data_IF_411961676877
#
_entry.id   IF_411961676877
#
_cell.length_a   1.000
_cell.length_b   1.000
_cell.length_c   1.000
_cell.angle_alpha   90.00
_cell.angle_beta   90.00
_cell.angle_gamma   90.00
#
_symmetry.space_group_name_H-M   'P 1'
#
loop_
_entity.id
_entity.type
_entity.pdbx_description
1 polymer ?
#
# COMPACT_ATOMS: atom_id res chain seq x y z
N UNK A 1 13.38 -20.09 -14.78
CA UNK A 1 12.73 -21.34 -15.14
C UNK A 1 11.33 -21.40 -14.21
N UNK A 2 11.24 -21.08 -12.49
CA UNK A 2 10.52 -21.11 -11.51
C UNK A 2 9.29 -19.59 -11.81
N UNK A 3 10.53 -18.64 -11.86
CA UNK A 3 9.49 -16.90 -11.96
C UNK A 3 8.60 -16.72 -13.17
N UNK A 4 9.83 -17.35 -14.04
CA UNK A 4 9.14 -16.46 -15.55
C UNK A 4 7.83 -17.56 -16.36
N UNK A 5 8.08 -18.91 -16.58
CA UNK A 5 7.57 -19.40 -17.01
C UNK A 5 6.65 -20.59 -16.21
N UNK A 6 6.63 -21.07 -14.91
CA UNK A 6 5.95 -21.37 -14.08
C UNK A 6 4.67 -19.92 -13.39
N UNK A 7 5.32 -19.40 -12.97
CA UNK A 7 4.60 -17.71 -12.27
C UNK A 7 4.02 -17.03 -13.49
N UNK A 8 5.02 -16.88 -14.07
CA UNK A 8 4.77 -15.13 -15.24
C UNK A 8 3.32 -15.15 -15.80
N UNK A 9 2.80 -16.28 -16.03
CA UNK A 9 1.56 -15.76 -16.77
C UNK A 9 0.15 -15.98 -15.78
N UNK A 10 0.51 -15.66 -14.75
CA UNK A 10 -0.39 -15.11 -13.09
C UNK A 10 -0.13 -14.29 -12.58
N UNK A 11 1.32 -13.43 -13.14
CA UNK A 11 1.77 -12.35 -12.55
C UNK A 11 1.59 -10.98 -13.89
N UNK A 12 0.58 -10.15 -13.82
CA UNK A 12 -0.01 -8.89 -14.85
C UNK A 12 1.12 -7.68 -14.33
N UNK A 13 1.79 -7.26 -13.36
CA UNK A 13 2.57 -6.08 -13.78
C UNK A 13 3.79 -6.54 -13.38
N UNK A 14 4.53 -5.98 -14.43
CA UNK A 14 6.22 -6.07 -14.48
C UNK A 14 7.24 -5.88 -13.51
N UNK A 15 6.47 -5.04 -12.76
CA UNK A 15 6.69 -4.58 -11.60
C UNK A 15 6.94 -5.97 -10.32
N UNK A 16 6.06 -7.01 -10.38
CA UNK A 16 5.80 -7.70 -9.62
C UNK A 16 6.30 -9.00 -10.08
N UNK A 17 6.66 -9.28 -11.61
CA UNK A 17 7.73 -10.19 -12.29
C UNK A 17 8.97 -9.54 -12.00
N UNK A 18 9.47 -8.50 -11.97
CA UNK A 18 11.09 -7.93 -11.47
C UNK A 18 11.17 -8.45 -10.08
N UNK A 19 10.00 -8.85 -9.15
CA UNK A 19 9.89 -8.64 -7.41
C UNK A 19 10.61 -10.53 -7.33
N UNK A 20 9.41 -11.43 -8.15
CA UNK A 20 9.73 -12.58 -8.05
C UNK A 20 11.14 -13.47 -8.50
N UNK A 21 11.25 -12.68 -9.50
CA UNK A 21 12.80 -13.18 -10.26
C UNK A 21 13.78 -12.59 -9.03
N UNK A 22 13.41 -11.22 -8.46
CA UNK A 22 14.91 -11.54 -7.75
C UNK A 22 14.58 -11.59 -6.57
N UNK A 23 13.54 -12.33 -5.69
CA UNK A 23 12.94 -13.09 -4.85
C UNK A 23 14.27 -15.01 -5.57
N UNK A 24 13.73 -15.45 -6.33
CA UNK A 24 14.19 -16.91 -7.23
C UNK A 24 15.94 -16.37 -6.71
N UNK A 25 16.31 -15.34 -7.23
CA UNK A 25 17.67 -15.43 -7.37
C UNK A 25 18.11 -14.99 -6.34
N UNK A 26 17.86 -14.36 -5.31
CA UNK A 26 18.11 -14.61 -3.79
C UNK A 26 18.06 -16.01 -3.29
N UNK A 27 17.01 -16.65 -3.18
CA UNK A 27 16.75 -17.54 -2.76
C UNK A 27 17.43 -18.94 -3.09
N UNK A 28 17.32 -19.27 -4.75
CA UNK A 28 17.97 -20.10 -5.54
C UNK A 28 19.45 -20.03 -5.99
N UNK A 29 20.35 -19.91 -5.09
CA UNK A 29 21.85 -19.89 -5.38
C UNK A 29 22.67 -20.96 -4.32
N UNK A 30 23.70 -21.22 -4.87
CA UNK A 30 24.68 -22.32 -4.14
C UNK A 30 24.94 -22.03 -2.76
N UNK A 31 24.90 -20.77 -2.24
CA UNK A 31 24.57 -20.61 -0.78
C UNK A 31 23.50 -21.47 0.06
N UNK A 32 22.55 -21.60 -0.49
CA UNK A 32 21.21 -22.50 -0.66
C UNK A 32 21.75 -23.78 0.12
N UNK A 33 22.79 -24.48 -0.17
CA UNK A 33 23.49 -26.28 -0.20
C UNK A 33 24.22 -26.07 1.18
N UNK A 34 24.68 -24.49 1.62
CA UNK A 34 25.59 -24.23 2.76
C UNK A 34 24.85 -24.60 4.37
N UNK A 35 26.13 -25.22 4.83
CA UNK A 35 25.56 -25.57 6.42
C UNK A 35 24.89 -23.99 7.25
N UNK A 36 25.86 -22.97 6.51
CA UNK A 36 25.59 -21.94 7.66
C UNK A 36 24.39 -20.78 6.65
N UNK A 37 23.61 -21.22 5.65
CA UNK A 37 22.66 -20.37 5.33
C UNK A 37 21.17 -20.91 5.86
N UNK A 38 20.49 -19.64 5.87
CA UNK A 38 19.21 -19.37 6.89
C UNK A 38 18.69 -18.24 5.85
N UNK A 39 17.37 -18.45 6.20
CA UNK A 39 16.51 -17.22 5.22
C UNK A 39 16.46 -16.12 5.80
N UNK A 40 16.25 -16.41 7.68
CA UNK A 40 16.33 -15.28 8.19
C UNK A 40 16.38 -15.87 9.62
N UNK A 41 17.13 -15.34 11.16
CA UNK A 41 17.16 -15.04 11.70
C UNK A 41 16.47 -16.39 12.74
N UNK A 42 17.34 -17.42 12.69
CA UNK A 42 15.94 -18.54 13.52
C UNK A 42 15.47 -19.11 12.39
N UNK A 43 15.30 -19.04 10.97
CA UNK A 43 14.59 -19.95 9.87
C UNK A 43 15.69 -20.26 9.01
N UNK A 44 16.39 -21.60 9.63
CA UNK A 44 17.36 -22.19 8.72
C UNK A 44 16.98 -23.61 8.39
N UNK A 45 17.26 -24.20 7.09
CA UNK A 45 16.48 -25.43 6.39
C UNK A 45 17.62 -26.45 7.49
N UNK A 46 16.05 -27.26 7.45
CA UNK A 46 15.99 -28.44 8.69
C UNK A 46 17.08 -30.15 7.88
N UNK A 47 18.23 -30.22 8.18
CA UNK A 47 18.99 -31.79 7.70
C UNK A 47 18.31 -32.49 8.22
N UNK A 48 16.95 -33.12 8.07
CA UNK A 48 15.96 -34.01 8.67
C UNK A 48 15.81 -35.58 7.27
N UNK A 49 15.89 -36.38 7.68
CA UNK A 49 15.35 -37.65 6.88
C UNK A 49 13.98 -37.91 6.76
N UNK A 50 13.18 -37.81 7.64
CA UNK A 50 12.17 -37.93 7.97
C UNK A 50 10.81 -36.76 8.28
N UNK A 51 9.48 -37.48 7.38
CA UNK A 51 8.59 -36.16 7.38
C UNK A 51 8.28 -35.66 8.64
N UNK A 52 8.24 -36.29 10.11
CA UNK A 52 8.02 -36.54 11.23
C UNK A 52 8.50 -35.67 11.68
N UNK A 53 10.27 -35.53 11.80
CA UNK A 53 11.12 -34.63 11.91
C UNK A 53 11.33 -33.66 11.03
N UNK A 54 10.29 -33.02 10.15
CA UNK A 54 10.40 -31.55 9.66
C UNK A 54 9.12 -30.82 10.13
N UNK A 55 7.85 -31.99 10.53
CA UNK A 55 6.70 -31.37 11.13
C UNK A 55 7.39 -30.78 12.49
N UNK A 56 7.66 -31.73 13.14
CA UNK A 56 8.06 -31.09 14.72
C UNK A 56 9.32 -29.86 14.63
N UNK A 57 9.80 -29.86 13.67
CA UNK A 57 10.63 -28.59 13.04
C UNK A 57 9.71 -26.84 13.04
N UNK A 58 9.17 -27.64 12.36
CA UNK A 58 7.73 -26.70 11.86
C UNK A 58 7.35 -25.61 12.89
N UNK A 59 6.99 -26.95 13.72
CA UNK A 59 5.85 -26.56 14.82
C UNK A 59 7.07 -26.03 15.68
N UNK A 60 8.30 -25.67 16.13
CA UNK A 60 8.41 -24.85 16.88
C UNK A 60 8.76 -23.67 16.23
N UNK A 61 8.18 -22.87 15.31
CA UNK A 61 8.73 -21.95 14.89
C UNK A 61 7.62 -21.19 15.81
N UNK A 62 7.64 -19.71 15.91
CA UNK A 62 6.86 -18.79 16.14
C UNK A 62 5.67 -18.42 15.52
N UNK A 63 4.30 -18.57 16.15
CA UNK A 63 2.85 -18.59 15.48
C UNK A 63 3.11 -16.85 14.27
N UNK A 64 3.80 -15.88 14.70
CA UNK A 64 4.06 -14.60 14.71
C UNK A 64 5.73 -14.27 13.85
N UNK A 65 5.51 -14.44 12.62
CA UNK A 65 6.86 -13.92 11.97
C UNK A 65 6.47 -12.47 11.45
N UNK A 66 7.86 -12.18 11.93
CA UNK A 66 8.38 -10.36 11.52
C UNK A 66 8.72 -10.62 10.45
N UNK A 67 8.04 -9.33 9.83
CA UNK A 67 8.04 -8.52 8.61
C UNK A 67 8.98 -9.02 7.69
N UNK A 68 10.65 -8.73 7.98
CA UNK A 68 11.76 -9.06 7.61
C UNK A 68 12.05 -10.39 7.23
N UNK A 69 11.59 -11.30 7.79
CA UNK A 69 11.34 -12.55 6.79
C UNK A 69 10.66 -12.28 5.80
N UNK A 70 10.13 -11.74 5.01
CA UNK A 70 9.43 -11.41 4.04
C UNK A 70 10.15 -10.64 3.24
N UNK A 71 11.64 -9.95 3.52
CA UNK A 71 12.03 -8.77 2.95
C UNK A 71 11.66 -7.81 3.09
N UNK A 72 10.37 -7.58 4.03
CA UNK A 72 9.94 -6.13 4.31
C UNK A 72 10.50 -5.30 5.59
N UNK A 73 10.20 -3.70 5.59
CA UNK A 73 10.84 -3.37 6.57
C UNK A 73 9.96 -3.43 7.98
N UNK A 74 10.24 -3.02 9.11
CA UNK A 74 9.53 -3.15 10.46
C UNK A 74 8.15 -2.43 10.67
N UNK A 75 8.21 -1.08 9.33
CA UNK A 75 6.97 -0.70 9.41
C UNK A 75 6.10 -1.33 8.96
N UNK A 76 6.29 -2.45 8.57
CA UNK A 76 4.92 -3.05 8.00
C UNK A 76 4.40 -3.20 8.52
N UNK A 77 4.72 -3.80 9.79
CA UNK A 77 3.29 -4.44 10.95
C UNK A 77 2.47 -2.92 11.26
N UNK A 78 3.55 -2.06 11.47
CA UNK A 78 2.71 -1.00 12.39
C UNK A 78 1.37 -0.66 11.05
N UNK A 79 1.78 -0.40 10.04
CA UNK A 79 0.61 -0.11 9.08
C UNK A 79 0.16 -1.08 8.54
N UNK A 80 -0.17 -2.31 8.90
CA UNK A 80 -0.88 -3.63 9.04
C UNK A 80 -1.39 -3.09 10.39
N UNK A 81 -1.49 -3.07 11.53
CA UNK A 81 -2.02 -2.91 12.78
C UNK A 81 -3.01 -1.47 12.80
N UNK A 82 -2.39 -0.48 12.04
CA UNK A 82 -3.38 0.88 11.91
C UNK A 82 -4.69 0.57 11.04
N UNK A 83 -4.32 -0.48 9.37
CA UNK A 83 -5.05 -0.34 8.51
C UNK A 83 -6.45 -1.25 9.61
N UNK A 84 -5.77 -2.61 9.96
CA UNK A 84 -6.92 -3.34 10.70
C UNK A 84 -7.27 -2.47 12.00
N UNK A 85 -7.01 -1.83 12.73
CA UNK A 85 -7.69 -0.59 13.58
C UNK A 85 -8.69 0.11 12.87
N UNK A 86 -8.06 0.52 12.13
CA UNK A 86 -9.22 0.99 10.98
C UNK A 86 -10.65 0.68 10.51
N UNK A 87 -10.09 -0.55 10.01
CA UNK A 87 -11.30 -1.63 9.64
C UNK A 87 -12.21 -1.84 10.59
N UNK A 88 -11.63 -2.05 11.29
CA UNK A 88 -12.60 -2.17 13.13
C UNK A 88 -13.51 -1.37 13.29
N UNK A 89 -12.45 0.21 13.17
CA UNK A 89 -13.59 0.96 13.77
C UNK A 89 -14.44 1.34 13.05
N UNK A 90 -14.52 1.02 11.51
CA UNK A 90 -15.54 1.42 10.49
C UNK A 90 -16.91 0.68 10.79
N UNK A 91 -16.09 -0.66 11.04
CA UNK A 91 -17.14 -1.85 11.38
C UNK A 91 -18.07 -1.44 12.38
N UNK A 92 -17.31 -1.02 13.43
CA UNK A 92 -17.77 -0.57 14.94
C UNK A 92 -18.95 0.61 14.23
N UNK A 93 -18.63 1.66 13.73
CA UNK A 93 -19.08 2.63 13.05
C UNK A 93 -20.22 1.79 12.07
N UNK A 94 -19.86 1.34 11.67
CA UNK A 94 -21.26 1.12 10.49
C UNK A 94 -22.42 0.22 10.84
N UNK A 95 -22.55 -0.70 12.45
CA UNK A 95 -23.06 -1.25 13.19
C UNK A 95 -23.91 -0.68 14.10
N UNK A 96 -23.55 0.88 14.04
CA UNK A 96 -24.00 1.42 15.01
C UNK A 96 -25.17 2.41 14.49
N UNK A 97 -26.36 1.96 15.58
CA UNK A 97 -27.47 2.23 15.30
C UNK A 97 -28.10 3.88 15.05
N UNK A 98 -27.78 4.67 13.88
CA UNK A 98 -28.53 6.12 13.17
C UNK A 98 -28.61 6.83 14.33
N UNK A 99 -29.88 5.94 14.91
CA UNK A 99 -30.73 6.95 15.78
C UNK A 99 -30.30 7.17 17.39
N UNK A 100 -29.14 6.37 17.63
CA UNK A 100 -28.63 6.79 19.23
C UNK A 100 -28.16 8.06 18.94
N UNK A 101 -27.59 8.83 17.97
CA UNK A 101 -26.95 10.13 17.50
C UNK A 101 -27.54 11.45 17.60
N UNK A 102 -29.09 11.19 17.66
CA UNK A 102 -30.39 12.60 17.59
C UNK A 102 -30.18 13.09 19.16
N UNK A 103 -30.18 12.40 20.38
CA UNK A 103 -30.78 12.78 21.69
C UNK A 103 -29.46 13.15 22.41
N UNK A 104 -28.00 13.84 21.64
CA UNK A 104 -26.85 14.25 22.69
C UNK A 104 -27.06 15.55 21.96
N UNK A 105 -27.82 16.62 22.60
CA UNK A 105 -28.17 17.89 22.38
C UNK A 105 -27.05 19.06 23.23
N UNK A 106 -25.61 18.83 22.69
CA UNK A 106 -24.28 19.70 22.86
C UNK A 106 -23.73 19.69 22.11
N UNK A 107 -23.45 18.92 20.87
CA UNK A 107 -22.71 18.96 19.64
C UNK A 107 -23.29 19.67 18.13
N UNK A 108 -22.15 20.71 17.70
CA UNK A 108 -22.11 21.19 16.29
C UNK A 108 -23.00 20.52 15.48
N UNK A 109 -24.48 20.52 15.35
CA UNK A 109 -24.91 19.87 14.07
C UNK A 109 -24.25 19.71 13.00
N UNK A 110 -24.62 18.12 12.22
CA UNK A 110 -23.40 17.58 11.05
C UNK A 110 -23.57 18.74 10.40
N UNK A 111 -24.59 19.15 10.02
CA UNK A 111 -24.97 20.42 8.73
C UNK A 111 -24.32 21.20 9.17
N UNK A 112 -23.66 21.77 10.32
CA UNK A 112 -22.37 23.05 10.74
C UNK A 112 -20.99 22.77 10.32
N UNK A 113 -20.75 21.34 10.51
CA UNK A 113 -19.64 20.99 11.03
C UNK A 113 -19.35 21.03 9.21
N UNK A 114 -20.20 20.39 7.92
CA UNK A 114 -19.92 20.34 6.78
C UNK A 114 -20.00 21.67 6.08
N UNK A 115 -20.84 22.57 6.65
CA UNK A 115 -20.67 24.13 6.15
C UNK A 115 -19.49 24.71 6.65
N UNK A 116 -19.42 24.09 7.74
CA UNK A 116 -17.78 24.93 8.31
C UNK A 116 -16.07 24.03 7.39
N UNK A 117 -16.32 22.85 6.82
CA UNK A 117 -15.61 22.50 6.46
C UNK A 117 -15.42 22.56 4.84
N UNK A 118 -16.90 23.10 4.36
CA UNK A 118 -16.62 23.11 3.13
C UNK A 118 -16.21 24.81 3.19
N UNK A 119 -16.86 25.62 3.72
CA UNK A 119 -16.16 26.60 3.72
C UNK A 119 -14.73 26.91 3.60
N UNK A 120 -13.85 26.48 4.72
CA UNK A 120 -12.62 25.76 4.72
C UNK A 120 -12.04 25.65 3.51
N UNK A 121 -12.60 24.53 2.70
CA UNK A 121 -12.21 24.20 1.29
C UNK A 121 -12.25 25.34 0.30
N UNK A 122 -13.30 26.16 0.51
CA UNK A 122 -13.74 27.05 -0.46
C UNK A 122 -12.09 28.01 -0.32
N UNK A 123 -12.32 28.72 0.74
CA UNK A 123 -11.10 29.62 1.16
C UNK A 123 -9.46 28.97 0.89
N UNK A 124 -9.42 27.97 0.81
CA UNK A 124 -8.20 26.98 0.00
C UNK A 124 -8.08 26.79 -1.03
N UNK A 125 -8.99 27.08 -2.23
CA UNK A 125 -9.06 27.11 -3.81
C UNK A 125 -8.26 27.87 -4.08
N UNK A 126 -7.39 28.00 -5.03
CA UNK A 126 -6.64 28.86 -6.08
C UNK A 126 -7.99 29.51 -6.41
N UNK A 127 -7.52 30.39 -7.17
CA UNK A 127 -8.52 31.47 -7.91
C UNK A 127 -8.98 30.82 -9.23
N UNK A 128 -11.30 30.97 -9.44
CA UNK A 128 -11.51 30.57 -10.17
C UNK A 128 -10.65 30.60 -11.47
N UNK A 129 -10.96 29.44 -12.25
CA UNK A 129 -10.17 29.46 -13.75
C UNK A 129 -11.10 30.14 -15.00
N UNK A 130 -10.39 31.27 -15.12
CA UNK A 130 -10.87 32.03 -15.90
C UNK A 130 -10.60 31.83 -17.61
N UNK A 131 -11.49 30.55 -18.55
CA UNK A 131 -10.81 30.05 -19.45
C UNK A 131 -10.12 31.34 -20.36
N UNK A 132 -10.93 32.49 -20.64
CA UNK A 132 -10.00 33.70 -21.80
C UNK A 132 -8.73 34.32 -20.92
N UNK A 133 -8.37 34.35 -19.65
CA UNK A 133 -7.54 35.02 -19.08
C UNK A 133 -6.50 33.52 -19.43
N UNK A 134 -6.46 32.31 -18.90
CA UNK A 134 -5.55 31.50 -19.27
C UNK A 134 -5.26 31.55 -20.70
N UNK A 135 -5.91 31.24 -21.74
CA UNK A 135 -5.48 31.07 -23.22
C UNK A 135 -4.69 32.68 -23.56
N UNK A 136 -4.94 33.55 -23.12
CA UNK A 136 -4.22 34.95 -23.25
C UNK A 136 -3.27 34.88 -22.78
N UNK A 137 -2.59 34.12 -21.13
CA UNK A 137 -1.56 33.92 -20.96
C UNK A 137 -0.98 32.72 -21.41
N UNK A 138 -1.46 31.72 -22.07
CA UNK A 138 -0.77 30.67 -23.10
C UNK A 138 -0.07 31.11 -24.03
N UNK A 139 -0.79 32.17 -25.16
CA UNK A 139 -0.36 32.64 -26.02
C UNK A 139 0.97 33.26 -25.89
N UNK A 140 1.01 34.30 -24.74
CA UNK A 140 1.71 35.34 -24.32
C UNK A 140 3.19 34.30 -23.54
N UNK A 141 3.04 33.29 -23.91
CA UNK A 141 4.09 31.95 -22.92
C UNK A 141 5.22 31.68 -24.31
N UNK A 142 4.71 31.80 -25.55
CA UNK A 142 4.89 31.30 -26.80
C UNK A 142 4.45 29.59 -27.16
N UNK A 143 3.22 29.86 -27.99
CA UNK A 143 2.89 29.01 -28.48
C UNK A 143 2.82 27.68 -28.84
N UNK A 144 5.07 27.65 -29.44
CA UNK A 144 5.02 26.73 -29.91
C UNK A 144 6.13 25.82 -28.65
N UNK A 145 5.76 26.14 -27.15
CA UNK A 145 6.72 25.35 -26.29
C UNK A 145 5.92 24.26 -25.90
N UNK A 146 6.47 23.07 -26.10
CA UNK A 146 5.80 21.92 -25.77
C UNK A 146 4.88 21.54 -24.66
N UNK A 147 5.35 22.40 -23.38
CA UNK A 147 4.95 23.06 -22.08
C UNK A 147 3.07 23.28 -22.15
N UNK A 148 3.26 24.46 -23.29
CA UNK A 148 2.19 24.87 -23.55
C UNK A 148 1.39 24.67 -24.82
N UNK A 149 1.60 23.71 -25.15
CA UNK A 149 0.86 22.85 -26.43
C UNK A 149 0.07 21.69 -25.17
N UNK A 150 0.71 20.93 -24.51
CA UNK A 150 0.08 20.19 -23.70
C UNK A 150 -0.94 20.61 -22.86
N UNK A 151 -0.56 22.19 -22.06
CA UNK A 151 -1.40 22.53 -21.23
C UNK A 151 -2.81 23.08 -21.57
N UNK A 152 -2.90 23.76 -23.16
CA UNK A 152 -3.98 23.68 -24.13
C UNK A 152 -4.54 23.02 -24.22
N UNK A 153 -4.30 21.16 -24.32
CA UNK A 153 -4.87 20.16 -24.57
C UNK A 153 -5.63 19.45 -23.31
N UNK A 154 -4.75 19.78 -22.38
CA UNK A 154 -5.66 19.63 -21.04
C UNK A 154 -6.60 20.47 -20.95
N UNK A 155 -7.06 21.81 -20.78
CA UNK A 155 -8.11 22.72 -20.78
C UNK A 155 -9.23 22.57 -21.95
#
# INVERSE_FOLDING_TARGET
MISEIQYGGRITDDRDRRLMITYAKKWFNDLLFSSDFKFYDGYSIPKVKRLDEYIDYIDKFSLIDPPQIFGLHANADITYSTNRAKSMLEKIVYIQPKEASSNISGGETRDKIVHNLANDMLIKLPKNFIQHEVREKLQNMGILNPMVIFLRQEI
#
